data_IF_428815624310
#
_entry.id   IF_428815624310
#
_cell.length_a   1.000
_cell.length_b   1.000
_cell.length_c   1.000
_cell.angle_alpha   90.00
_cell.angle_beta   90.00
_cell.angle_gamma   90.00
#
_symmetry.space_group_name_H-M   'P 1'
#
loop_
_entity.id
_entity.type
_entity.pdbx_description
1 polymer ?
#
# COMPACT_ATOMS: atom_id res chain seq x y z
N UNK A 1 -11.87 -65.07 -24.94
CA UNK A 1 -12.43 -64.29 -25.01
C UNK A 1 -13.15 -62.94 -23.78
N UNK A 2 -12.68 -62.80 -22.29
CA UNK A 2 -13.62 -62.05 -21.61
C UNK A 2 -12.42 -61.02 -20.87
N UNK A 3 -11.24 -60.81 -21.09
CA UNK A 3 -10.54 -59.99 -20.46
C UNK A 3 -10.59 -58.90 -21.30
N UNK A 4 -10.73 -58.19 -22.76
CA UNK A 4 -10.73 -57.85 -23.50
C UNK A 4 -12.11 -56.83 -23.27
N UNK A 5 -12.80 -57.24 -22.92
CA UNK A 5 -14.00 -56.65 -22.98
C UNK A 5 -13.77 -55.47 -21.72
N UNK A 6 -13.00 -55.83 -20.70
CA UNK A 6 -13.27 -55.44 -19.18
C UNK A 6 -12.80 -53.94 -19.32
N UNK A 7 -11.46 -54.38 -20.19
CA UNK A 7 -10.61 -53.62 -20.26
C UNK A 7 -11.39 -51.99 -21.36
N UNK A 8 -11.65 -52.22 -22.12
CA UNK A 8 -12.48 -51.14 -22.90
C UNK A 8 -13.52 -50.29 -22.34
N UNK A 9 -14.10 -51.74 -21.19
CA UNK A 9 -15.37 -50.47 -20.33
C UNK A 9 -14.44 -50.04 -19.21
N UNK A 10 -13.40 -50.26 -19.47
CA UNK A 10 -12.53 -49.64 -17.73
C UNK A 10 -11.92 -48.10 -18.69
N UNK A 11 -11.50 -48.27 -19.60
CA UNK A 11 -11.10 -47.45 -20.55
C UNK A 11 -12.40 -46.04 -20.90
N UNK A 12 -13.31 -46.40 -21.00
CA UNK A 12 -14.48 -45.74 -21.31
C UNK A 12 -14.95 -44.76 -20.05
N UNK A 13 -15.23 -45.59 -19.48
CA UNK A 13 -15.06 -44.82 -17.86
C UNK A 13 -14.49 -44.00 -17.50
N UNK A 14 -13.34 -44.30 -17.82
CA UNK A 14 -11.54 -43.46 -17.55
C UNK A 14 -12.02 -42.01 -18.19
N UNK A 15 -12.23 -42.16 -19.73
CA UNK A 15 -12.60 -40.97 -20.59
C UNK A 15 -13.83 -40.23 -20.29
N UNK A 16 -14.64 -40.66 -19.71
CA UNK A 16 -16.17 -39.73 -19.50
C UNK A 16 -15.75 -39.42 -18.21
N UNK A 17 -14.71 -39.60 -17.46
CA UNK A 17 -14.47 -38.89 -16.46
C UNK A 17 -13.37 -37.72 -16.48
N UNK A 18 -13.31 -37.47 -17.90
CA UNK A 18 -12.20 -36.77 -18.01
C UNK A 18 -13.25 -35.57 -18.93
N UNK A 19 -13.99 -35.76 -19.58
CA UNK A 19 -15.17 -34.92 -20.53
C UNK A 19 -16.21 -34.29 -19.72
N UNK A 20 -16.31 -34.05 -18.31
CA UNK A 20 -17.26 -33.33 -17.72
C UNK A 20 -16.85 -32.35 -17.36
N UNK A 21 -15.83 -31.95 -17.35
CA UNK A 21 -15.81 -30.04 -16.81
C UNK A 21 -16.27 -29.24 -17.70
N UNK A 22 -17.58 -29.70 -18.52
CA UNK A 22 -18.17 -28.11 -19.16
C UNK A 22 -18.28 -27.12 -18.08
N UNK A 23 -17.19 -25.64 -18.87
CA UNK A 23 -17.83 -24.98 -18.30
C UNK A 23 -19.09 -24.17 -17.68
N UNK A 24 -19.76 -24.45 -16.91
CA UNK A 24 -21.03 -23.56 -16.40
C UNK A 24 -20.59 -22.28 -16.12
N UNK A 25 -21.13 -21.46 -16.79
CA UNK A 25 -21.35 -20.01 -16.90
C UNK A 25 -22.40 -20.20 -15.41
N UNK A 26 -21.81 -20.21 -14.31
CA UNK A 26 -22.68 -20.52 -13.29
C UNK A 26 -21.90 -19.52 -12.55
N UNK A 27 -22.88 -18.48 -12.18
CA UNK A 27 -22.25 -16.87 -11.05
C UNK A 27 -21.70 -17.94 -10.10
N UNK A 28 -20.35 -18.01 -9.51
CA UNK A 28 -19.78 -17.84 -8.25
C UNK A 28 -20.98 -18.00 -7.03
N UNK A 29 -21.01 -18.98 -6.56
CA UNK A 29 -21.91 -18.72 -5.14
C UNK A 29 -21.23 -17.94 -4.59
N UNK A 30 -21.60 -16.79 -4.23
CA UNK A 30 -20.88 -15.82 -2.94
C UNK A 30 -21.00 -17.08 -1.69
N UNK A 31 -19.25 -16.83 -0.94
CA UNK A 31 -19.06 -17.89 0.21
C UNK A 31 -20.19 -17.22 0.88
N UNK A 32 -21.18 -18.26 1.82
CA UNK A 32 -21.82 -18.24 2.90
C UNK A 32 -21.37 -17.34 4.43
N UNK A 33 -21.18 -16.59 4.52
CA UNK A 33 -20.38 -16.32 5.98
C UNK A 33 -21.71 -16.62 6.91
N UNK A 34 -21.13 -17.10 8.19
CA UNK A 34 -22.38 -17.69 9.06
C UNK A 34 -22.52 -16.34 9.93
N UNK A 35 -21.25 -15.51 10.07
CA UNK A 35 -21.19 -14.67 11.15
C UNK A 35 -20.00 -14.06 10.73
N UNK A 36 -19.97 -12.41 11.04
CA UNK A 36 -19.29 -11.04 10.65
C UNK A 36 -17.77 -11.20 10.55
N UNK A 37 -17.38 -10.84 9.57
CA UNK A 37 -15.93 -11.22 9.31
C UNK A 37 -15.26 -9.69 8.46
N UNK A 38 -14.10 -9.21 9.16
CA UNK A 38 -13.46 -8.38 8.43
C UNK A 38 -12.03 -8.35 8.01
N UNK A 39 -11.99 -7.96 6.77
CA UNK A 39 -10.37 -8.14 5.90
C UNK A 39 -10.10 -6.80 5.78
N UNK A 40 -8.50 -6.36 6.51
CA UNK A 40 -8.16 -4.83 6.01
C UNK A 40 -6.88 -5.42 5.75
N UNK A 41 -6.52 -4.68 4.18
CA UNK A 41 -5.18 -4.12 4.19
C UNK A 41 -4.93 -3.24 3.58
N UNK A 42 -3.82 -2.63 3.95
CA UNK A 42 -2.90 -1.62 3.76
C UNK A 42 -1.23 -1.44 3.30
N UNK A 43 -0.58 0.17 3.09
CA UNK A 43 0.60 -0.26 2.38
C UNK A 43 1.04 1.05 3.65
N UNK A 44 2.27 1.02 3.99
CA UNK A 44 3.15 1.75 4.86
C UNK A 44 4.29 2.27 3.87
N UNK A 45 4.69 3.31 3.05
CA UNK A 45 5.62 3.68 2.53
C UNK A 45 6.72 4.62 3.20
N UNK A 46 7.59 3.97 2.90
CA UNK A 46 9.17 4.65 4.08
C UNK A 46 9.84 5.13 3.22
N UNK A 47 11.38 5.84 3.29
CA UNK A 47 12.85 6.53 2.35
C UNK A 47 13.42 5.82 3.66
N UNK A 48 14.64 4.74 2.67
CA UNK A 48 15.64 4.54 3.75
C UNK A 48 16.48 5.59 3.75
N UNK A 49 17.20 6.00 4.71
CA UNK A 49 17.52 7.40 4.88
C UNK A 49 19.65 6.33 4.80
N UNK A 50 20.65 6.69 5.40
CA UNK A 50 22.02 6.98 5.11
C UNK A 50 22.06 5.90 5.90
N UNK A 51 21.84 5.40 7.00
CA UNK A 51 21.61 4.25 8.42
C UNK A 51 20.40 3.03 7.91
N UNK A 52 19.92 3.35 7.07
CA UNK A 52 18.76 2.39 6.33
C UNK A 52 17.41 2.71 7.03
N UNK A 53 17.49 3.47 8.29
CA UNK A 53 16.11 3.64 8.82
C UNK A 53 15.52 4.52 7.98
N UNK A 54 14.19 4.86 8.32
CA UNK A 54 13.15 5.79 7.37
C UNK A 54 13.52 7.14 7.78
N UNK A 55 13.33 8.11 6.60
CA UNK A 55 13.60 9.40 6.72
C UNK A 55 12.14 10.67 6.93
N UNK A 56 12.24 11.36 7.49
CA UNK A 56 11.42 12.34 7.29
C UNK A 56 10.94 13.15 5.66
N UNK A 57 9.99 13.07 5.17
CA UNK A 57 9.43 13.53 3.93
C UNK A 57 8.46 14.55 4.59
N UNK A 58 7.84 15.53 2.69
CA UNK A 58 6.60 15.73 2.77
C UNK A 58 6.14 14.30 1.67
N UNK A 59 5.06 13.31 2.30
CA UNK A 59 4.66 12.98 1.70
C UNK A 59 3.51 13.15 0.88
N UNK A 60 2.83 14.12 1.25
CA UNK A 60 1.44 14.71 0.22
C UNK A 60 1.51 15.55 -0.82
N UNK A 61 3.11 15.67 -0.85
CA UNK A 61 3.24 16.72 -2.33
C UNK A 61 3.01 16.19 -3.55
N UNK A 62 2.70 14.77 -3.87
CA UNK A 62 2.79 14.66 -5.11
C UNK A 62 0.97 14.07 -5.57
N UNK A 63 0.88 14.09 -6.47
CA UNK A 63 -0.97 13.55 -6.43
C UNK A 63 -1.53 12.71 -5.88
N UNK A 64 -2.50 13.36 -5.10
CA UNK A 64 -3.29 12.26 -4.67
C UNK A 64 -3.80 11.28 -5.20
N UNK A 65 -3.89 11.25 -6.52
CA UNK A 65 -4.58 10.04 -7.79
C UNK A 65 -6.18 9.12 -7.16
N UNK A 66 -6.61 10.18 -6.05
CA UNK A 66 -8.11 9.99 -5.39
C UNK A 66 -9.15 10.70 -6.61
N UNK A 67 -10.45 10.02 -6.27
CA UNK A 67 -11.46 10.28 -6.92
C UNK A 67 -11.83 11.65 -5.73
N UNK A 68 -12.79 12.47 -6.71
CA UNK A 68 -13.19 13.53 -6.04
C UNK A 68 -14.06 13.83 -5.45
N UNK A 69 -14.55 12.62 -4.95
CA UNK A 69 -16.18 12.02 -4.01
C UNK A 69 -15.26 11.45 -2.70
N UNK A 70 -13.88 11.20 -2.73
CA UNK A 70 -12.87 10.72 -1.39
C UNK A 70 -13.11 12.15 -0.39
N UNK A 71 -13.51 12.48 1.00
CA UNK A 71 -13.07 13.97 1.84
C UNK A 71 -11.80 13.55 2.15
N UNK A 72 -11.75 14.19 2.24
CA UNK A 72 -10.13 15.20 3.26
C UNK A 72 -10.01 16.03 4.27
N UNK A 73 -9.08 15.81 5.06
CA UNK A 73 -8.48 17.02 5.78
C UNK A 73 -8.76 18.15 5.87
N UNK A 74 -9.88 19.41 6.23
CA UNK A 74 -10.78 20.17 5.69
C UNK A 74 -9.49 21.64 5.55
N UNK A 75 -8.36 21.67 5.14
CA UNK A 75 -7.29 22.84 4.81
C UNK A 75 -6.27 22.22 3.68
N UNK A 76 -6.49 23.01 2.32
CA UNK A 76 -5.68 22.66 1.21
C UNK A 76 -3.92 22.86 1.54
N UNK A 77 -3.91 23.88 2.69
CA UNK A 77 -2.50 23.92 2.80
C UNK A 77 -1.84 22.60 3.49
N UNK A 78 -2.39 21.92 4.19
CA UNK A 78 -2.48 20.69 5.10
C UNK A 78 -1.04 19.29 4.44
N UNK A 79 -0.95 19.91 2.69
CA UNK A 79 0.00 19.32 2.22
C UNK A 79 1.36 19.05 1.90
N UNK A 80 1.51 20.78 2.15
CA UNK A 80 3.17 21.20 2.08
C UNK A 80 3.92 20.97 3.92
N UNK A 81 2.70 21.31 4.92
CA UNK A 81 2.87 21.67 6.30
C UNK A 81 3.19 19.54 6.77
N UNK A 82 2.67 18.45 6.49
CA UNK A 82 2.74 17.76 6.77
C UNK A 82 3.57 16.90 6.88
N UNK A 83 4.58 16.72 7.77
CA UNK A 83 5.79 15.87 7.59
C UNK A 83 5.99 14.65 8.26
N UNK A 84 6.54 13.66 7.98
CA UNK A 84 6.23 11.98 8.33
C UNK A 84 7.38 11.26 8.00
N UNK A 85 7.38 10.16 8.41
CA UNK A 85 8.63 8.92 7.87
C UNK A 85 8.09 7.82 7.67
N UNK A 86 6.07 8.19 7.64
CA UNK A 86 5.66 6.92 7.16
C UNK A 86 4.58 7.37 6.13
N UNK A 87 3.91 6.86 5.06
CA UNK A 87 2.84 7.31 4.43
C UNK A 87 1.89 5.85 4.12
N UNK A 88 0.45 5.96 5.03
CA UNK A 88 -0.45 5.12 4.99
C UNK A 88 -0.90 5.22 4.09
N UNK A 89 -0.88 4.83 2.88
CA UNK A 89 -1.47 5.20 1.24
C UNK A 89 -3.05 4.25 0.87
N UNK A 90 -3.19 3.42 1.55
CA UNK A 90 -4.69 3.00 1.17
C UNK A 90 -4.83 1.98 1.89
N UNK A 91 -5.02 1.67 3.08
CA UNK A 91 -6.07 0.89 3.99
C UNK A 91 -7.81 0.70 3.84
N UNK A 92 -7.79 -0.43 3.59
CA UNK A 92 -9.21 -0.64 3.26
C UNK A 92 -9.66 -1.94 3.88
N UNK A 93 -11.12 -1.26 4.72
CA UNK A 93 -11.64 -2.42 5.37
C UNK A 93 -12.85 -2.97 4.64
N UNK A 94 -12.50 -4.49 4.10
CA UNK A 94 -13.90 -5.38 3.85
C UNK A 94 -14.74 -6.16 4.73
N UNK A 95 -15.98 -6.02 4.58
CA UNK A 95 -16.97 -6.74 5.82
C UNK A 95 -17.47 -8.20 4.71
N UNK A 96 -17.58 -8.94 5.53
CA UNK A 96 -18.61 -10.28 4.63
C UNK A 96 -19.25 -10.46 5.40
N UNK A 97 -20.76 -10.59 5.24
CA UNK A 97 -21.88 -11.10 5.95
C UNK A 97 -22.80 -11.43 5.04
N UNK A 98 -23.53 -12.64 5.54
CA UNK A 98 -24.92 -13.30 4.93
C UNK A 98 -26.07 -12.10 4.97
N UNK A 99 -26.23 -11.65 6.18
CA UNK A 99 -27.17 -11.08 6.70
C UNK A 99 -26.88 -9.61 6.66
N UNK A 100 -28.42 -8.53 6.60
CA UNK A 100 -27.89 -7.30 6.80
C UNK A 100 -27.97 -6.93 8.42
N UNK A 101 -27.13 -6.03 8.75
CA UNK A 101 -26.89 -5.60 9.65
C UNK A 101 -25.82 -4.11 9.98
N UNK A 102 -26.08 -3.49 11.05
CA UNK A 102 -24.88 -2.47 11.34
C UNK A 102 -24.05 -2.60 12.34
N UNK A 103 -23.23 -1.90 12.13
CA UNK A 103 -21.37 -1.77 12.65
C UNK A 103 -20.90 -0.41 13.16
N UNK A 104 -20.41 -0.30 14.03
CA UNK A 104 -19.88 0.73 14.32
C UNK A 104 -18.33 0.93 13.87
N UNK A 105 -17.54 1.48 13.86
CA UNK A 105 -15.44 0.67 13.26
C UNK A 105 -15.02 2.07 13.93
N UNK A 106 -14.18 1.86 14.94
CA UNK A 106 -13.21 3.01 15.07
C UNK A 106 -12.19 2.62 14.60
N UNK A 107 -10.94 3.33 14.18
CA UNK A 107 -9.34 2.68 13.90
C UNK A 107 -8.50 4.15 14.84
N UNK A 108 -7.80 3.85 15.64
CA UNK A 108 -6.47 4.86 16.49
C UNK A 108 -5.50 4.88 15.56
N UNK A 109 -4.91 6.11 14.77
CA UNK A 109 -3.50 5.91 14.24
C UNK A 109 -2.54 6.06 15.32
N UNK A 110 -1.46 5.07 15.85
CA UNK A 110 -0.17 5.80 16.64
C UNK A 110 0.62 7.01 15.54
N UNK A 111 1.03 7.76 16.53
CA UNK A 111 2.06 8.81 16.00
C UNK A 111 1.72 9.49 14.65
N UNK A 112 0.46 9.56 14.16
CA UNK A 112 -0.39 9.85 13.00
C UNK A 112 -1.70 10.75 13.13
N UNK A 113 -1.86 11.16 11.55
CA UNK A 113 -3.56 11.54 11.70
C UNK A 113 -3.61 11.18 10.29
N UNK A 114 -5.20 11.47 10.59
CA UNK A 114 -5.14 10.32 9.30
C UNK A 114 -6.06 12.06 7.97
N UNK A 115 -5.91 11.50 7.05
CA UNK A 115 -5.76 13.23 6.12
C UNK A 115 -7.05 12.63 5.10
N UNK A 116 -7.33 11.52 4.62
CA UNK A 116 -8.16 11.38 3.43
C UNK A 116 -9.10 10.00 3.67
N UNK A 117 -10.74 10.17 3.70
CA UNK A 117 -11.27 8.80 3.74
C UNK A 117 -12.27 8.95 3.03
N UNK A 118 -12.92 7.78 2.65
CA UNK A 118 -14.80 7.57 2.26
C UNK A 118 -15.30 5.57 2.57
N UNK A 119 -16.27 5.96 3.12
CA UNK A 119 -17.14 7.44 3.31
C UNK A 119 -17.84 7.99 4.42
N UNK A 120 -17.89 8.94 4.93
CA UNK A 120 -18.19 10.10 5.59
C UNK A 120 -17.98 9.22 7.22
N UNK A 121 -16.93 10.00 7.75
CA UNK A 121 -16.86 9.56 8.86
C UNK A 121 -17.65 10.55 9.69
N UNK A 122 -18.04 9.77 11.08
CA UNK A 122 -18.79 10.68 12.18
C UNK A 122 -17.79 11.33 13.14
N UNK A 123 -16.45 11.01 13.10
CA UNK A 123 -15.66 11.49 13.58
C UNK A 123 -14.22 10.98 12.98
N UNK A 124 -13.38 12.49 13.10
CA UNK A 124 -11.68 12.51 12.30
C UNK A 124 -11.05 13.04 13.58
N UNK A 125 -10.19 12.68 14.36
CA UNK A 125 -9.41 13.51 14.97
C UNK A 125 -7.73 13.31 14.39
N UNK A 126 -6.88 14.74 14.96
CA UNK A 126 -7.33 15.69 15.44
C UNK A 126 -8.62 16.55 14.25
N UNK A 127 -9.86 17.59 15.14
CA UNK A 127 -10.57 17.70 14.17
C UNK A 127 -9.78 19.60 13.61
N UNK A 128 -8.73 19.63 14.14
CA UNK A 128 -7.87 21.08 13.79
C UNK A 128 -6.66 21.18 13.00
N UNK A 129 -6.74 22.25 12.81
CA UNK A 129 -5.48 22.95 11.87
C UNK A 129 -4.11 22.40 11.64
N UNK A 130 -4.04 20.93 10.97
CA UNK A 130 -2.71 20.62 10.62
C UNK A 130 -1.66 21.78 10.55
N UNK A 131 -1.05 22.64 10.90
CA UNK A 131 0.46 23.59 11.07
C UNK A 131 1.54 22.73 11.57
N UNK A 132 2.41 22.89 11.18
CA UNK A 132 3.69 21.80 11.66
C UNK A 132 4.06 22.32 12.65
N UNK A 133 4.02 21.65 14.01
CA UNK A 133 4.83 20.31 14.09
C UNK A 133 4.04 19.32 14.70
N UNK A 134 2.92 19.16 14.62
CA UNK A 134 2.08 18.20 15.28
C UNK A 134 2.22 16.53 15.03
N UNK A 135 3.14 16.16 14.04
CA UNK A 135 3.84 14.87 14.21
C UNK A 135 4.76 14.57 14.93
N UNK A 136 5.80 15.88 14.93
CA UNK A 136 6.94 15.56 15.85
C UNK A 136 6.60 16.00 17.33
N UNK A 137 5.61 16.72 17.47
CA UNK A 137 5.27 16.27 19.01
C UNK A 137 4.63 14.85 19.42
N UNK A 138 5.39 14.13 20.37
CA UNK A 138 5.28 12.75 20.39
C UNK A 138 3.95 12.04 20.93
N UNK A 139 2.85 12.81 20.40
CA UNK A 139 1.62 12.62 21.12
C UNK A 139 0.04 12.44 19.94
N UNK A 140 0.38 13.15 19.07
CA UNK A 140 -0.25 12.99 17.79
C UNK A 140 -1.07 11.06 17.61
N UNK A 141 -1.88 11.18 18.02
CA UNK A 141 -2.63 9.76 17.85
C UNK A 141 -4.04 10.67 17.07
N UNK A 142 -3.83 9.87 15.68
CA UNK A 142 -4.95 10.36 15.02
C UNK A 142 -6.64 8.90 15.29
N UNK A 143 -7.30 9.71 14.98
CA UNK A 143 -8.77 8.57 14.94
C UNK A 143 -9.50 8.61 14.43
N UNK A 144 -10.03 7.65 13.33
CA UNK A 144 -11.64 7.95 12.41
C UNK A 144 -12.59 6.87 12.82
N UNK A 145 -13.93 7.42 13.10
CA UNK A 145 -14.62 6.57 13.31
C UNK A 145 -15.83 6.89 12.55
N UNK A 146 -16.62 5.51 12.22
CA UNK A 146 -18.08 5.49 11.59
C UNK A 146 -19.17 4.75 12.79
N UNK A 147 -19.64 5.93 13.54
CA UNK A 147 -20.74 5.02 14.38
C UNK A 147 -21.85 4.17 13.60
N UNK A 148 -22.32 3.91 12.69
CA UNK A 148 -23.23 3.34 12.52
C UNK A 148 -22.96 2.66 10.43
N UNK A 149 -22.70 2.10 10.30
CA UNK A 149 -22.33 1.05 9.03
C UNK A 149 -22.81 0.23 8.39
N UNK A 150 -24.00 0.07 7.63
CA UNK A 150 -24.79 -0.42 7.53
C UNK A 150 -24.51 -1.86 6.51
N UNK A 151 -24.02 -2.91 6.72
CA UNK A 151 -23.67 -3.71 5.63
C UNK A 151 -25.08 -4.19 5.01
N UNK A 152 -24.27 -4.46 3.63
CA UNK A 152 -25.83 -4.68 2.38
C UNK A 152 -25.50 -5.80 1.39
N UNK A 153 -25.53 -7.12 1.79
CA UNK A 153 -25.40 -8.00 0.90
C UNK A 153 -26.38 -8.45 0.22
N UNK A 154 -27.55 -8.09 -0.45
CA UNK A 154 -28.53 -8.47 -0.97
C UNK A 154 -29.26 -6.75 -1.70
N UNK A 155 -28.23 -5.46 -1.31
CA UNK A 155 -28.56 -4.63 -2.03
C UNK A 155 -27.70 -4.40 -3.32
N UNK A 156 -28.76 -4.00 -3.95
CA UNK A 156 -28.19 -3.34 -5.61
C UNK A 156 -27.52 -2.69 -4.97
N UNK A 157 -25.61 -2.42 -5.30
CA UNK A 157 -24.95 -1.37 -5.16
C UNK A 157 -24.97 -0.45 -5.96
N UNK A 158 -24.82 1.44 -5.46
CA UNK A 158 -24.36 2.42 -6.02
C UNK A 158 -23.07 3.00 -6.04
N UNK A 159 -22.34 2.38 -6.31
CA UNK A 159 -21.32 3.13 -5.78
C UNK A 159 -20.83 4.24 -7.15
N UNK A 160 -20.18 4.96 -5.86
CA UNK A 160 -19.44 6.60 -7.02
C UNK A 160 -18.49 5.92 -8.20
N UNK A 161 -18.60 6.64 -9.37
CA UNK A 161 -18.13 6.39 -9.97
C UNK A 161 -16.84 7.80 -10.98
N UNK A 162 -15.85 7.63 -11.35
CA UNK A 162 -15.39 8.86 -12.10
C UNK A 162 -13.94 7.90 -12.90
N UNK A 163 -13.54 8.60 -13.72
CA UNK A 163 -13.03 7.92 -14.76
C UNK A 163 -11.59 6.70 -14.48
N UNK A 164 -12.03 5.63 -15.44
CA UNK A 164 -12.07 3.97 -14.57
C UNK A 164 -10.28 3.90 -14.64
N UNK A 165 -9.70 4.81 -14.96
CA UNK A 165 -7.93 4.83 -14.63
C UNK A 165 -7.49 4.95 -13.53
N UNK A 166 -8.23 5.11 -12.93
CA UNK A 166 -8.21 5.48 -11.19
C UNK A 166 -7.68 3.94 -10.38
N UNK A 167 -6.56 3.65 -10.05
CA UNK A 167 -6.32 2.37 -9.12
C UNK A 167 -7.28 2.50 -7.25
N UNK A 168 -7.92 3.56 -7.47
CA UNK A 168 -8.75 3.25 -6.52
C UNK A 168 -9.81 2.23 -6.43
N UNK A 169 -10.81 2.14 -7.89
CA UNK A 169 -11.59 1.69 -7.90
C UNK A 169 -11.02 0.08 -8.16
N UNK A 170 -10.00 -0.24 -8.51
CA UNK A 170 -9.64 -1.55 -8.32
C UNK A 170 -9.46 -2.41 -7.01
N UNK A 171 -9.72 -1.52 -6.63
CA UNK A 171 -9.75 -2.17 -5.03
C UNK A 171 -11.24 -2.76 -4.86
N UNK A 172 -12.03 -2.12 -5.74
CA UNK A 172 -13.44 -3.01 -5.55
C UNK A 172 -13.75 -3.91 -6.14
N UNK A 173 -12.53 -4.57 -6.70
CA UNK A 173 -12.68 -6.14 -7.54
C UNK A 173 -12.67 -7.23 -5.89
N UNK A 174 -13.41 -7.38 -4.86
CA UNK A 174 -13.48 -8.47 -4.16
C UNK A 174 -14.97 -8.30 -4.28
N UNK A 175 -15.19 -9.98 -3.57
CA UNK A 175 -16.66 -10.23 -3.02
C UNK A 175 -17.12 -10.04 -1.74
N UNK A 176 -16.50 -8.50 -1.43
CA UNK A 176 -16.60 -8.19 -0.03
C UNK A 176 -18.41 -7.65 -0.41
N UNK A 177 -18.93 -7.19 0.93
CA UNK A 177 -19.99 -7.04 1.25
C UNK A 177 -20.24 -5.64 1.44
N UNK A 178 -21.19 -4.84 0.37
CA UNK A 178 -21.26 -3.25 0.41
C UNK A 178 -22.24 -2.58 1.59
N UNK A 179 -21.13 -1.64 1.62
CA UNK A 179 -21.41 -0.37 3.05
C UNK A 179 -22.24 0.70 2.45
N UNK A 180 -23.05 0.87 3.58
CA UNK A 180 -23.50 2.12 3.49
C UNK A 180 -23.44 2.64 4.51
N UNK A 181 -23.34 4.59 4.63
CA UNK A 181 -23.46 5.30 5.11
C UNK A 181 -23.97 6.26 5.24
N UNK A 182 -25.21 6.37 5.94
CA UNK A 182 -26.11 8.31 6.03
C UNK A 182 -25.76 9.28 6.57
N UNK A 183 -25.28 9.74 5.65
CA UNK A 183 -25.15 11.34 6.13
C UNK A 183 -26.32 12.72 5.39
N UNK A 184 -25.51 13.66 6.01
CA UNK A 184 -26.74 14.70 6.36
C UNK A 184 -27.42 15.44 4.27
N UNK A 185 -26.46 14.61 3.70
CA UNK A 185 -25.98 15.05 2.21
C UNK A 185 -26.75 13.67 1.38
N UNK A 186 -26.85 12.73 1.72
CA UNK A 186 -27.44 11.74 1.35
C UNK A 186 -26.68 10.75 1.88
N UNK A 187 -27.11 9.28 1.13
CA UNK A 187 -26.22 7.90 1.67
C UNK A 187 -25.13 7.61 0.53
N UNK A 188 -24.07 7.29 1.42
CA UNK A 188 -22.84 7.16 0.52
C UNK A 188 -22.51 5.66 0.85
N UNK A 189 -21.90 4.87 -0.20
CA UNK A 189 -22.25 3.33 -0.77
C UNK A 189 -20.12 3.30 -1.45
N UNK A 190 -19.81 2.06 -0.73
CA UNK A 190 -19.02 1.90 -0.78
C UNK A 190 -18.41 0.03 -0.50
N UNK A 191 -17.73 -0.62 -1.45
CA UNK A 191 -17.33 -2.20 -0.93
C UNK A 191 -16.52 -2.52 0.05
N UNK A 192 -15.93 -1.29 0.80
CA UNK A 192 -14.98 -1.07 2.25
C UNK A 192 -15.34 0.16 2.73
N UNK A 193 -14.54 0.78 3.87
CA UNK A 193 -14.20 1.63 4.49
C UNK A 193 -12.70 1.68 3.86
N UNK A 194 -12.70 3.42 3.44
CA UNK A 194 -11.04 3.47 2.69
C UNK A 194 -10.77 4.57 4.15
N UNK A 195 -9.40 4.61 4.12
CA UNK A 195 -8.94 5.69 5.51
C UNK A 195 -7.14 6.01 4.55
N UNK A 196 -7.14 7.04 4.57
CA UNK A 196 -5.19 7.12 4.97
C UNK A 196 -4.79 8.13 5.56
N UNK A 197 -3.48 7.97 5.29
CA UNK A 197 -2.74 9.14 6.39
C UNK A 197 -1.29 9.09 6.44
N UNK A 198 -0.77 9.87 7.30
CA UNK A 198 0.79 10.31 7.56
C UNK A 198 1.10 10.37 8.88
N UNK A 199 2.15 9.22 9.39
CA UNK A 199 2.52 8.91 10.54
C UNK A 199 4.37 9.07 10.97
N UNK A 200 4.99 9.22 12.14
CA UNK A 200 6.34 9.25 12.33
C UNK A 200 6.31 8.22 13.34
N UNK A 201 5.82 7.11 13.23
CA UNK A 201 6.57 5.98 13.85
C UNK A 201 7.26 5.04 13.74
N UNK A 202 8.33 4.56 14.13
CA UNK A 202 9.35 3.82 13.60
C UNK A 202 9.15 2.35 12.92
N UNK A 203 9.33 2.54 11.50
CA UNK A 203 8.73 1.13 11.08
C UNK A 203 9.58 -0.47 10.99
N UNK A 204 8.84 -1.86 11.34
CA UNK A 204 9.97 -2.17 12.04
C UNK A 204 11.49 -2.75 10.81
N UNK A 205 11.63 -2.29 9.97
CA UNK A 205 12.74 -3.07 9.27
C UNK A 205 13.48 -1.70 9.14
N UNK A 206 14.49 -1.43 8.95
CA UNK A 206 15.97 -0.63 8.06
C UNK A 206 16.76 -1.58 7.15
N UNK A 207 16.89 -0.93 6.12
CA UNK A 207 17.82 -1.28 5.23
C UNK A 207 18.82 -0.37 3.90
N UNK A 208 19.77 -0.81 3.99
CA UNK A 208 21.26 -0.02 3.99
C UNK A 208 21.93 -1.12 2.98
N UNK A 209 22.57 -0.12 1.95
CA UNK A 209 23.47 -0.94 1.32
C UNK A 209 24.78 -1.13 2.04
N UNK A 210 25.61 -2.36 2.05
CA UNK A 210 27.00 -2.27 2.66
C UNK A 210 28.14 -2.32 1.12
N UNK A 211 29.32 -2.20 1.88
CA UNK A 211 30.34 -1.77 0.49
C UNK A 211 30.61 -3.02 -0.32
N UNK A 212 29.84 -3.99 -0.71
CA UNK A 212 29.18 -4.42 -2.04
C UNK A 212 28.79 -4.11 -2.85
N UNK A 213 27.45 -3.87 -2.13
CA UNK A 213 26.23 -3.27 -2.98
C UNK A 213 25.17 -3.72 -2.53
N UNK A 214 25.43 -4.94 -1.63
CA UNK A 214 24.15 -5.83 -1.30
C UNK A 214 23.44 -5.36 -0.61
N UNK A 215 22.15 -5.61 -0.54
CA UNK A 215 21.28 -5.00 0.64
C UNK A 215 21.09 -5.74 2.17
N UNK A 216 21.85 -4.81 3.09
CA UNK A 216 21.64 -5.35 4.49
C UNK A 216 19.80 -4.84 5.05
N UNK A 217 18.95 -5.86 5.68
CA UNK A 217 18.03 -5.87 5.94
C UNK A 217 18.15 -6.00 7.57
N UNK A 218 17.79 -5.02 8.43
CA UNK A 218 17.37 -5.17 9.92
C UNK A 218 16.03 -5.30 10.26
N UNK A 219 15.45 -6.50 10.84
CA UNK A 219 14.25 -6.70 11.94
C UNK A 219 14.68 -5.40 13.18
N UNK A 220 14.44 -4.35 13.28
CA UNK A 220 13.98 -3.78 14.45
C UNK A 220 12.92 -4.08 15.63
N UNK A 221 11.99 -4.49 15.03
CA UNK A 221 10.88 -4.88 15.76
C UNK A 221 11.55 -5.97 16.49
N UNK A 222 10.09 -6.74 17.74
CA UNK A 222 10.41 -7.80 18.28
C UNK A 222 9.80 -8.91 17.63
N UNK A 223 9.47 -9.19 16.41
CA UNK A 223 8.57 -9.87 16.00
C UNK A 223 9.06 -10.34 14.58
N UNK A 224 8.99 -11.57 14.26
CA UNK A 224 9.61 -11.92 12.59
C UNK A 224 8.67 -11.45 11.92
N UNK A 225 9.51 -10.85 10.87
CA UNK A 225 8.98 -10.18 9.66
C UNK A 225 8.94 -11.77 8.33
N UNK A 226 7.68 -11.26 8.34
CA UNK A 226 7.13 -12.88 7.74
C UNK A 226 7.92 -13.60 5.99
N UNK A 227 8.12 -12.22 5.40
CA UNK A 227 8.67 -12.39 4.13
C UNK A 227 9.07 -10.83 3.92
N UNK A 228 10.74 -10.70 2.98
CA UNK A 228 10.77 -9.72 2.42
C UNK A 228 11.29 -9.76 0.89
N UNK A 229 10.80 -9.15 -0.17
CA UNK A 229 11.41 -8.85 -1.07
C UNK A 229 12.24 -7.55 -1.67
N UNK A 230 13.43 -8.01 -2.44
CA UNK A 230 13.98 -6.47 -2.69
C UNK A 230 14.05 -7.00 -4.15
N UNK A 231 13.16 -5.70 -4.49
CA UNK A 231 12.77 -5.00 -6.06
C UNK A 231 13.83 -3.88 -6.66
N UNK A 232 13.83 -4.13 -8.34
CA UNK A 232 14.29 -3.24 -8.73
C UNK A 232 13.91 -3.07 -10.23
N UNK A 233 13.82 -1.74 -10.85
CA UNK A 233 13.39 -1.77 -12.29
C UNK A 233 14.12 -0.62 -12.74
N UNK A 234 14.86 -0.56 -13.78
CA UNK A 234 15.66 0.21 -14.61
C UNK A 234 14.67 0.62 -16.18
N UNK A 235 13.84 0.91 -15.97
CA UNK A 235 12.84 1.21 -17.69
C UNK A 235 12.04 -0.15 -17.74
N UNK A 236 13.03 -1.01 -18.64
CA UNK A 236 11.57 -1.73 -19.12
C UNK A 236 12.59 -3.24 -18.10
N UNK A 237 13.33 -3.14 -17.59
CA UNK A 237 14.32 -4.17 -16.96
C UNK A 237 13.93 -4.16 -15.86
N UNK A 238 13.36 -5.55 -15.24
CA UNK A 238 12.72 -6.02 -14.03
C UNK A 238 13.44 -6.88 -13.33
N UNK A 239 13.41 -6.63 -12.02
CA UNK A 239 14.25 -7.84 -11.14
C UNK A 239 13.81 -7.95 -9.94
N UNK A 240 13.74 -9.31 -9.12
CA UNK A 240 13.40 -9.49 -7.87
C UNK A 240 13.99 -10.45 -7.05
N UNK A 241 14.20 -10.40 -5.79
CA UNK A 241 14.41 -11.85 -5.10
C UNK A 241 13.56 -11.67 -4.05
N UNK A 242 13.09 -12.80 -3.53
CA UNK A 242 12.35 -12.81 -2.62
C UNK A 242 13.40 -13.32 -1.37
N UNK A 243 13.55 -12.56 -0.08
CA UNK A 243 14.32 -13.02 1.05
C UNK A 243 13.95 -13.63 2.39
N UNK A 244 12.07 -13.76 2.27
CA UNK A 244 11.89 -15.48 3.03
C UNK A 244 11.70 -14.74 4.63
N UNK A 245 11.33 -15.01 5.41
CA UNK A 245 11.36 -14.87 6.80
C UNK A 245 12.32 -13.77 7.55
N UNK A 246 12.37 -13.05 8.14
CA UNK A 246 13.53 -12.15 9.15
C UNK A 246 12.88 -11.97 10.56
N UNK A 247 13.95 -12.78 11.18
CA UNK A 247 14.01 -12.67 12.63
C UNK A 247 14.54 -11.43 12.67
N UNK A 248 16.21 -11.52 12.58
CA UNK A 248 17.04 -10.44 12.96
C UNK A 248 17.84 -9.42 12.05
N UNK A 249 18.36 -10.21 11.47
CA UNK A 249 19.32 -9.46 10.00
C UNK A 249 19.14 -10.55 8.84
N UNK A 250 19.31 -10.08 7.27
CA UNK A 250 19.31 -10.57 6.72
C UNK A 250 20.33 -9.70 5.36
N UNK A 251 21.20 -10.61 4.49
CA UNK A 251 21.69 -9.91 3.43
C UNK A 251 21.56 -10.49 2.27
N UNK A 252 20.68 -9.20 1.13
CA UNK A 252 20.25 -10.02 -0.42
C UNK A 252 21.42 -9.21 -1.14
N UNK A 253 21.94 -10.32 -1.91
CA UNK A 253 22.21 -10.11 -3.47
C UNK A 253 21.47 -8.84 -4.43
N UNK A 254 21.44 -8.23 -4.84
CA UNK A 254 20.81 -7.51 -5.86
C UNK A 254 20.08 -8.52 -6.59
N UNK A 255 18.74 -8.33 -7.30
CA UNK A 255 18.18 -9.33 -7.90
C UNK A 255 18.91 -8.96 -9.96
N UNK A 256 18.46 -10.63 -10.14
CA UNK A 256 18.65 -10.28 -11.93
C UNK A 256 17.74 -9.83 -12.49
N UNK A 257 17.99 -8.17 -13.16
CA UNK A 257 17.05 -7.92 -13.75
C UNK A 257 16.38 -8.42 -15.14
N UNK A 258 16.04 -9.83 -14.96
CA UNK A 258 15.59 -10.62 -15.99
C UNK A 258 13.84 -11.24 -15.95
N UNK A 259 13.36 -10.57 -14.79
CA UNK A 259 12.14 -10.84 -14.22
C UNK A 259 11.42 -9.94 -15.06
N UNK A 260 9.52 -9.88 -15.16
CA UNK A 260 8.58 -9.10 -15.73
C UNK A 260 7.96 -8.72 -14.30
N UNK A 261 7.10 -8.09 -14.58
CA UNK A 261 6.13 -7.51 -13.20
C UNK A 261 4.55 -8.07 -12.87
N UNK A 262 4.77 -9.00 -14.19
CA UNK A 262 3.45 -10.12 -13.95
C UNK A 262 4.36 -11.31 -13.05
N UNK A 263 5.53 -11.75 -13.30
CA UNK A 263 6.09 -12.96 -12.22
C UNK A 263 5.73 -12.41 -10.89
N UNK A 264 6.68 -11.20 -10.73
CA UNK A 264 6.25 -10.19 -9.36
C UNK A 264 4.39 -10.38 -8.64
N UNK A 265 4.15 -9.91 -9.82
CA UNK A 265 2.41 -9.62 -8.99
C UNK A 265 1.95 -11.25 -8.74
N UNK A 266 2.23 -12.17 -9.65
CA UNK A 266 1.60 -13.73 -9.23
C UNK A 266 2.19 -13.68 -7.77
N UNK A 267 3.45 -13.92 -7.25
CA UNK A 267 4.30 -14.08 -6.36
C UNK A 267 3.86 -13.62 -5.29
N UNK A 268 3.32 -12.40 -5.25
CA UNK A 268 3.02 -11.51 -4.04
C UNK A 268 1.61 -11.50 -4.03
N UNK A 269 0.90 -12.14 -4.36
CA UNK A 269 -0.57 -12.44 -4.33
C UNK A 269 -0.56 -13.89 -4.04
N UNK A 270 0.34 -14.64 -4.25
CA UNK A 270 0.28 -15.73 -3.66
C UNK A 270 1.08 -15.69 -2.19
N UNK A 271 1.84 -14.84 -2.00
CA UNK A 271 2.07 -14.56 -0.59
C UNK A 271 1.12 -13.77 0.24
N UNK A 272 0.20 -13.02 -0.03
CA UNK A 272 -0.88 -12.35 0.22
C UNK A 272 -2.04 -13.30 0.93
N UNK A 273 -1.89 -14.16 0.33
CA UNK A 273 -3.39 -15.14 0.33
C UNK A 273 -2.78 -15.84 1.35
N UNK A 274 -1.30 -16.32 1.50
CA UNK A 274 -0.85 -17.22 2.64
C UNK A 274 -0.87 -16.54 3.52
N UNK A 275 -1.11 -15.09 4.07
CA UNK A 275 -1.11 -13.93 5.16
C UNK A 275 -2.28 -14.11 5.33
N UNK A 276 -3.04 -14.60 4.60
CA UNK A 276 -4.83 -14.88 5.38
C UNK A 276 -5.79 -13.93 4.20
N UNK A 277 -5.31 -13.31 3.50
CA UNK A 277 -6.20 -12.27 2.12
C UNK A 277 -7.16 -13.14 1.19
N UNK A 278 -8.27 -13.25 0.72
CA UNK A 278 -8.87 -13.97 -0.07
C UNK A 278 -8.14 -13.64 -1.54
N UNK A 279 -7.98 -14.51 -2.18
CA UNK A 279 -7.45 -14.37 -3.83
C UNK A 279 -8.15 -13.26 -4.39
N UNK A 280 -9.36 -12.35 -4.03
CA UNK A 280 -10.04 -11.40 -4.89
C UNK A 280 -9.22 -10.44 -4.02
N UNK A 281 -8.87 -10.37 -2.99
CA UNK A 281 -8.62 -8.88 -2.10
C UNK A 281 -6.97 -9.00 -2.42
N UNK A 282 -5.98 -9.99 -2.44
CA UNK A 282 -4.81 -10.28 -2.55
C UNK A 282 -4.38 -9.67 -3.71
N UNK A 283 -5.16 -10.18 -5.20
CA UNK A 283 -5.53 -9.56 -6.37
C UNK A 283 -5.67 -7.81 -6.66
N UNK A 284 -6.48 -7.95 -5.51
CA UNK A 284 -7.17 -6.29 -5.91
C UNK A 284 -6.38 -5.46 -5.24
N UNK A 285 -5.52 -5.85 -3.98
CA UNK A 285 -4.31 -5.41 -3.30
C UNK A 285 -3.20 -4.94 -4.50
N UNK A 286 -2.47 -5.59 -5.44
CA UNK A 286 -1.58 -5.97 -6.21
C UNK A 286 -1.97 -4.83 -7.33
N UNK A 287 -3.45 -4.81 -7.53
CA UNK A 287 -3.61 -4.39 -8.54
C UNK A 287 -3.46 -3.05 -8.78
N UNK A 288 -4.39 -2.61 -7.65
CA UNK A 288 -4.42 -1.22 -6.53
C UNK A 288 -3.08 -0.63 -7.37
N UNK A 289 -1.93 -1.53 -6.83
CA UNK A 289 -0.09 -1.20 -6.16
C UNK A 289 0.12 -1.10 -7.52
N UNK A 290 0.33 -1.61 -8.78
CA UNK A 290 0.90 -2.28 -9.59
C UNK A 290 1.55 -1.78 -9.80
N UNK A 291 1.24 0.06 -10.53
CA UNK A 291 1.50 1.03 -10.71
C UNK A 291 2.75 1.71 -10.30
N UNK A 292 2.64 1.76 -8.68
CA UNK A 292 3.41 2.26 -8.17
C UNK A 292 4.30 1.76 -7.54
N UNK A 293 3.78 -0.11 -6.90
CA UNK A 293 5.33 -0.81 -6.31
C UNK A 293 5.95 -0.84 -7.34
N UNK A 294 5.91 -1.09 -8.52
CA UNK A 294 6.35 -1.76 -9.25
C UNK A 294 7.01 -0.36 -10.38
N UNK A 295 6.93 1.04 -9.83
CA UNK A 295 7.52 1.72 -10.84
C UNK A 295 9.29 2.02 -10.71
N UNK A 296 9.86 3.20 -11.06
CA UNK A 296 11.38 2.67 -11.39
C UNK A 296 11.78 2.94 -10.09
N UNK A 297 12.79 2.28 -9.89
CA UNK A 297 13.99 2.56 -9.02
C UNK A 297 14.10 1.29 -8.09
N UNK A 298 14.34 1.26 -6.70
CA UNK A 298 14.69 0.07 -5.99
C UNK A 298 14.36 0.59 -4.95
N UNK A 299 13.62 -1.00 -3.88
CA UNK A 299 12.58 -0.81 -3.04
C UNK A 299 12.62 -2.17 -2.07
N UNK A 300 12.56 -2.05 -0.96
CA UNK A 300 12.36 -3.56 0.33
C UNK A 300 10.81 -3.78 0.00
N UNK A 301 10.05 -4.58 -0.60
CA UNK A 301 8.74 -4.63 -0.26
C UNK A 301 8.16 -6.05 1.33
N UNK A 302 7.66 -5.98 2.04
CA UNK A 302 7.97 -6.67 3.21
C UNK A 302 6.38 -7.04 4.14
N UNK A 303 6.28 -8.27 4.14
CA UNK A 303 5.02 -8.34 4.98
C UNK A 303 5.10 -7.84 6.29
N UNK A 304 4.33 -6.54 6.75
CA UNK A 304 4.34 -5.85 7.93
C UNK A 304 3.67 -6.61 9.00
N UNK A 305 4.34 -7.48 10.35
CA UNK A 305 4.06 -8.07 11.51
C UNK A 305 2.83 -7.68 11.86
N UNK A 306 2.08 -8.65 12.03
CA UNK A 306 -0.18 -8.38 12.72
C UNK A 306 0.21 -8.00 13.75
N UNK A 307 1.24 -7.89 14.66
CA UNK A 307 1.35 -7.36 15.84
C UNK A 307 1.75 -5.61 15.97
N UNK A 308 2.74 -5.30 15.26
CA UNK A 308 2.58 -4.22 14.89
C UNK A 308 1.65 -3.09 14.01
N UNK A 309 0.97 -4.23 13.05
CA UNK A 309 -0.20 -3.37 12.66
C UNK A 309 -1.22 -3.12 14.07
N UNK A 310 -1.27 -4.18 14.73
CA UNK A 310 -2.68 -3.81 16.00
C UNK A 310 -2.01 -2.60 16.51
N UNK A 311 -0.87 -2.48 17.28
CA UNK A 311 -0.28 -1.33 17.84
C UNK A 311 -0.18 0.00 16.97
N UNK A 312 -0.13 0.09 15.85
CA UNK A 312 0.16 1.10 15.32
C UNK A 312 -1.29 2.20 14.76
N UNK A 313 -2.36 0.70 14.00
CA UNK A 313 -3.57 1.06 13.58
C UNK A 313 -4.39 0.33 14.53
N UNK A 314 -4.74 0.74 15.87
CA UNK A 314 -5.56 0.12 16.86
C UNK A 314 -7.25 -0.03 15.96
N UNK A 315 -7.58 -1.09 15.91
CA UNK A 315 -8.98 -1.43 15.18
C UNK A 315 -10.11 -2.12 15.76
N UNK A 316 -11.27 -1.04 16.05
CA UNK A 316 -12.66 -1.49 16.74
C UNK A 316 -13.54 -1.42 15.89
N UNK A 317 -14.11 -2.90 15.86
CA UNK A 317 -15.13 -3.13 15.37
C UNK A 317 -16.55 -3.49 16.59
N UNK A 318 -18.02 -3.01 16.49
CA UNK A 318 -18.41 -3.87 17.30
C UNK A 318 -20.24 -3.82 16.40
N UNK A 319 -20.80 -4.91 16.35
CA UNK A 319 -20.29 -6.10 17.44
C UNK A 319 -19.07 -6.76 16.53
N UNK A 320 -18.48 -7.29 17.76
CA UNK A 320 -17.54 -8.23 17.22
C UNK A 320 -17.26 -9.03 15.88
N UNK A 321 -16.67 -8.67 14.85
CA UNK A 321 -16.52 -10.16 13.96
C UNK A 321 -16.01 -10.93 14.59
N UNK A 322 -16.73 -12.31 14.28
CA UNK A 322 -15.85 -13.45 14.21
C UNK A 322 -14.91 -14.35 13.89
N UNK A 323 -14.03 -12.76 12.72
CA UNK A 323 -12.35 -13.15 12.32
C UNK A 323 -12.33 -11.93 12.11
N UNK A 324 -11.35 -11.41 12.17
CA UNK A 324 -10.16 -10.29 11.52
C UNK A 324 -9.23 -10.55 11.35
N UNK A 325 -8.76 -10.47 9.69
CA UNK A 325 -7.17 -10.47 8.95
C UNK A 325 -6.75 -9.25 9.19
N UNK A 326 -5.73 -9.07 9.09
CA UNK A 326 -5.41 -7.60 8.48
C UNK A 326 -3.80 -7.58 8.20
N UNK A 327 -3.64 -7.36 6.94
CA UNK A 327 -2.30 -7.57 6.13
C UNK A 327 -2.17 -6.28 5.39
N UNK A 328 -1.15 -6.15 5.73
CA UNK A 328 0.03 -4.55 5.84
C UNK A 328 1.18 -5.43 4.71
N UNK A 329 1.72 -4.73 4.00
CA UNK A 329 2.71 -4.50 2.80
C UNK A 329 3.67 -2.90 2.85
N UNK A 330 4.74 -3.04 3.53
CA UNK A 330 5.65 -2.36 4.13
C UNK A 330 6.47 -2.20 2.34
N UNK A 331 6.46 -0.45 1.97
CA UNK A 331 7.54 -0.42 1.23
C UNK A 331 8.48 1.04 1.46
N UNK A 332 9.09 -0.01 1.57
CA UNK A 332 10.88 0.64 2.06
C UNK A 332 11.66 1.61 0.67
N UNK A 333 11.73 2.58 0.36
CA UNK A 333 12.25 3.03 -1.20
C UNK A 333 14.03 3.49 -0.69
N UNK A 334 14.67 2.41 -1.26
CA UNK A 334 16.22 2.36 -1.41
C UNK A 334 16.68 3.44 -2.15
N UNK A 335 17.70 4.63 -1.52
CA UNK A 335 18.58 5.48 -2.25
C UNK A 335 19.54 4.58 -2.49
N UNK A 336 20.10 3.63 -4.03
CA UNK A 336 20.36 2.95 -4.66
C UNK A 336 21.39 4.09 -4.82
N UNK A 337 23.22 3.61 -5.64
CA UNK A 337 24.16 4.17 -6.23
C UNK A 337 23.64 4.57 -7.50
N UNK A 338 23.04 3.62 -8.06
CA UNK A 338 22.38 3.73 -9.45
C UNK A 338 21.27 4.66 -9.51
N UNK A 339 20.79 4.61 -8.44
CA UNK A 339 19.11 5.39 -7.71
C UNK A 339 19.87 7.19 -8.09
N UNK A 340 20.66 7.69 -7.74
CA UNK A 340 21.82 8.54 -7.14
C UNK A 340 22.54 8.98 -8.64
N UNK A 341 22.93 8.31 -9.21
CA UNK A 341 23.61 8.61 -10.49
C UNK A 341 22.25 8.83 -12.17
N UNK A 342 21.14 8.04 -11.67
CA UNK A 342 19.80 8.63 -12.58
C UNK A 342 19.38 9.79 -12.11
N UNK A 343 19.29 10.16 -11.36
CA UNK A 343 18.97 11.57 -11.05
C UNK A 343 19.99 12.40 -11.04
N UNK A 344 21.46 12.47 -11.09
CA UNK A 344 22.42 13.04 -11.21
C UNK A 344 22.50 13.45 -12.49
N UNK A 345 22.46 12.13 -13.66
CA UNK A 345 22.42 12.71 -14.73
C UNK A 345 20.97 13.24 -15.39
N UNK A 346 20.15 13.21 -15.12
CA UNK A 346 18.84 13.75 -15.27
C UNK A 346 18.31 15.05 -14.97
N UNK A 347 19.40 15.66 -13.87
CA UNK A 347 19.35 16.91 -13.46
C UNK A 347 20.56 17.68 -14.53
N UNK A 348 21.74 16.91 -14.99
CA UNK A 348 22.85 17.50 -15.97
C UNK A 348 22.10 17.93 -17.00
N UNK A 349 21.46 16.92 -17.39
CA UNK A 349 20.75 17.29 -19.03
C UNK A 349 19.79 17.33 -19.22
N UNK A 350 18.90 18.18 -18.47
CA UNK A 350 17.40 18.47 -17.84
C UNK A 350 16.15 17.75 -18.10
N UNK A 351 16.47 16.61 -18.04
CA UNK A 351 15.85 14.57 -18.22
C UNK A 351 14.44 15.18 -17.04
N UNK A 352 13.05 16.48 -17.84
CA UNK A 352 12.21 16.62 -17.04
C UNK A 352 11.87 15.62 -17.21
N UNK A 353 11.38 14.13 -17.72
CA UNK A 353 10.56 13.28 -18.08
C UNK A 353 11.34 12.16 -17.03
N UNK A 354 12.83 11.51 -17.17
CA UNK A 354 13.17 11.19 -15.58
C UNK A 354 13.07 11.39 -14.08
N UNK A 355 13.07 12.83 -14.18
CA UNK A 355 12.96 13.69 -13.04
C UNK A 355 11.14 13.34 -12.48
N UNK A 356 10.40 13.79 -13.51
CA UNK A 356 9.34 13.08 -13.30
C UNK A 356 8.38 11.59 -12.50
N UNK A 357 9.71 10.92 -13.30
CA UNK A 357 9.62 9.25 -12.57
C UNK A 357 9.69 9.17 -11.49
N UNK A 358 10.79 10.38 -10.69
CA UNK A 358 11.16 10.11 -8.95
C UNK A 358 10.33 10.98 -7.86
N UNK A 359 9.65 11.62 -9.18
CA UNK A 359 8.94 12.72 -8.40
C UNK A 359 8.72 13.22 -6.99
N UNK A 360 7.77 12.01 -6.67
CA UNK A 360 7.23 12.04 -5.28
C UNK A 360 8.35 11.48 -4.49
N UNK A 361 9.56 10.94 -4.27
CA UNK A 361 10.63 10.83 -3.81
C UNK A 361 11.84 11.35 -4.06
N UNK A 362 11.76 12.61 -5.29
CA UNK A 362 12.95 13.39 -5.06
C UNK A 362 13.79 14.13 -4.23
N UNK A 363 12.86 15.08 -3.50
CA UNK A 363 13.46 15.51 -2.21
C UNK A 363 13.44 14.82 -1.30
N UNK A 364 13.61 13.80 -0.90
CA UNK A 364 14.19 12.85 0.41
C UNK A 364 15.27 12.17 -0.60
N UNK A 365 15.05 11.57 -1.33
CA UNK A 365 16.71 10.93 -2.28
C UNK A 365 17.65 12.18 -2.22
N UNK A 366 17.12 13.54 -2.60
CA UNK A 366 18.21 14.37 -2.53
C UNK A 366 19.01 14.36 -1.08
N UNK A 367 17.92 14.74 0.03
CA UNK A 367 18.53 14.71 1.32
C UNK A 367 19.26 13.77 1.66
N UNK A 368 19.51 12.59 0.85
CA UNK A 368 19.92 11.39 1.44
C UNK A 368 21.33 11.08 0.80
N UNK A 369 21.12 11.72 -0.74
CA UNK A 369 22.46 11.85 -1.90
C UNK A 369 23.45 12.95 -0.73
N UNK A 370 22.93 14.21 -0.50
CA UNK A 370 23.79 15.54 0.55
C UNK A 370 23.99 14.85 1.93
N UNK A 371 23.41 14.40 2.51
CA UNK A 371 24.00 13.35 4.00
C UNK A 371 24.87 12.41 3.73
N UNK A 372 25.14 11.98 2.24
CA UNK A 372 26.49 10.61 1.93
C UNK A 372 27.38 10.95 1.59
N UNK A 373 27.18 12.27 0.61
CA UNK A 373 28.26 13.24 -0.28
C UNK A 373 29.03 13.56 0.61
N UNK A 374 30.76 13.39 0.72
CA UNK A 374 31.85 14.12 1.14
C UNK A 374 32.65 15.16 0.62
N UNK A 375 32.31 14.99 -0.41
CA UNK A 375 32.87 16.57 -1.62
C UNK A 375 31.77 17.79 -1.66
N UNK A 376 32.71 18.84 -1.14
CA UNK A 376 31.75 19.80 -0.80
C UNK A 376 31.21 20.45 -2.18
N UNK A 377 31.73 20.42 -3.06
CA UNK A 377 31.15 21.71 -4.70
C UNK A 377 30.36 20.07 -4.43
N UNK A 378 30.42 18.95 -5.18
CA UNK A 378 29.02 17.90 -5.26
C UNK A 378 27.85 18.27 -4.14
N UNK A 379 28.13 18.57 -2.80
CA UNK A 379 27.07 18.61 -2.27
C UNK A 379 26.60 19.48 -2.15
N UNK A 380 26.82 20.66 -2.75
CA UNK A 380 26.37 22.12 -3.16
C UNK A 380 25.86 22.20 -4.71
N UNK A 381 26.01 20.85 -5.44
CA UNK A 381 25.39 20.92 -6.38
C UNK A 381 23.69 20.28 -6.41
N UNK A 382 23.72 19.00 -5.28
CA UNK A 382 22.41 18.39 -5.17
C UNK A 382 21.87 19.38 -3.91
N UNK A 383 22.38 20.14 -3.61
CA UNK A 383 21.70 21.44 -2.46
C UNK A 383 20.97 22.45 -3.61
N UNK A 384 21.51 22.69 -4.89
CA UNK A 384 20.69 23.25 -5.95
C UNK A 384 19.95 22.68 -6.76
N UNK A 385 19.68 21.34 -6.51
CA UNK A 385 18.77 20.48 -7.44
C UNK A 385 17.74 20.32 -6.66
N UNK A 386 18.09 20.39 -5.54
CA UNK A 386 16.75 20.25 -3.76
C UNK A 386 16.08 21.10 -3.96
N UNK A 387 16.96 22.60 -3.95
CA UNK A 387 16.19 24.00 -4.10
C UNK A 387 15.04 23.96 -5.39
N UNK A 388 15.69 24.06 -6.53
CA UNK A 388 14.65 23.42 -7.64
C UNK A 388 13.52 22.53 -7.65
N UNK A 389 13.41 21.50 -6.61
CA UNK A 389 12.60 20.49 -6.47
C UNK A 389 11.44 21.67 -5.03
N UNK A 390 11.63 21.83 -4.44
CA UNK A 390 10.98 22.97 -3.76
C UNK A 390 10.48 24.22 -4.20
N UNK A 391 10.86 24.85 -5.16
CA UNK A 391 10.24 25.85 -6.22
C UNK A 391 9.00 25.27 -6.70
N UNK A 392 9.15 24.27 -7.34
CA UNK A 392 8.28 23.29 -7.96
C UNK A 392 6.98 23.22 -7.15
N UNK A 393 7.44 22.09 -5.79
CA UNK A 393 6.40 22.37 -4.95
C UNK A 393 5.67 23.08 -3.97
N UNK A 394 6.20 24.45 -4.29
CA UNK A 394 5.71 25.51 -3.64
C UNK A 394 4.95 26.07 -4.94
N UNK A 395 5.26 26.01 -6.06
CA UNK A 395 4.32 26.71 -7.29
C UNK A 395 3.23 25.56 -7.60
N UNK A 396 3.42 24.65 -7.67
CA UNK A 396 1.87 23.67 -7.35
C UNK A 396 1.19 23.91 -6.49
N UNK A 397 1.89 24.18 -5.58
CA UNK A 397 0.37 24.34 -4.12
C UNK A 397 0.00 25.68 -4.13
N UNK A 398 0.60 26.56 -4.63
CA UNK A 398 -0.18 27.61 -5.29
C UNK A 398 -1.42 27.72 -6.18
N UNK A 399 -1.36 26.78 -6.78
CA UNK A 399 -1.82 26.59 -7.80
C UNK A 399 -1.58 27.69 -9.10
N UNK A 400 -0.28 28.22 -8.53
CA UNK A 400 0.38 28.77 -10.34
C UNK A 400 1.05 28.05 -11.71
N UNK A 401 -0.11 27.46 -12.28
CA UNK A 401 0.53 27.22 -13.54
C UNK A 401 0.08 27.80 -14.39
#
# INVERSE_FOLDING_TARGET
>A
MPQKLLFLLLYVLLVCSFAMSSHSLGGEARPVYSSLTAHEWGTFTSIAGRDGSAVEWSPLTASTDLPAFVEHFPNPGFKLGLRGTVRMETPVLYFYSSKEETISVSVAFAKGVITEWYPHANRVEPAANLHNPILQQASASGNIAWDSVTLAPNGRPDFPREDRNNHYFTARMTSSTPVRVKTPAGEQQEKFLFYRGVSAFSVPLSAMLDTEGKVRIKNNGDQEVPTTILFERRGEKVGYRIGGSLQNEAILDAPELTATIDDLGRDLEGILVAQGLYQDEARAMVETWRSSWFEEGSRLLYIVPAAFVNEVLSLSINPAPAQTVRVFVGRLELVTPATAQAIQKAFAVRDAATLKTYDRFLEPILRTMIKRETNPEQARRFQDYLNSVYHRMVAQNLGRN
#
